data_IF_397339153585
#
_entry.id   IF_397339153585
#
_cell.length_a   1.000
_cell.length_b   1.000
_cell.length_c   1.000
_cell.angle_alpha   90.00
_cell.angle_beta   90.00
_cell.angle_gamma   90.00
#
_symmetry.space_group_name_H-M   'P 1'
#
loop_
_entity.id
_entity.type
_entity.pdbx_description
1 polymer ?
#
# COMPACT_ATOMS: atom_id res chain seq x y z
N UNK A 1 13.75 -12.78 3.65
CA UNK A 1 12.59 -13.10 2.54
C UNK A 1 12.63 -11.40 2.55
N UNK A 2 12.09 -10.53 1.96
CA UNK A 2 12.15 -9.25 1.95
C UNK A 2 10.48 -9.22 2.29
N UNK A 3 10.38 -8.22 3.07
CA UNK A 3 8.43 -8.29 3.24
C UNK A 3 7.85 -7.23 2.57
N UNK A 4 6.68 -7.66 2.46
CA UNK A 4 5.34 -6.88 1.19
C UNK A 4 5.30 -5.97 2.02
N UNK A 5 5.49 -5.06 2.68
CA UNK A 5 5.85 -3.82 2.83
C UNK A 5 6.76 -2.93 2.11
N UNK A 6 8.09 -3.89 1.89
CA UNK A 6 8.61 -2.84 0.45
C UNK A 6 8.08 -3.25 -1.10
N UNK A 7 7.59 -3.82 -0.82
CA UNK A 7 6.65 -3.84 -2.42
C UNK A 7 5.75 -3.08 -2.38
N UNK A 8 5.21 -2.89 -0.79
CA UNK A 8 3.78 -1.64 -0.97
C UNK A 8 4.43 -0.28 -1.15
N UNK A 9 5.51 -0.30 -0.75
CA UNK A 9 6.42 1.20 -0.72
C UNK A 9 7.20 1.53 -2.24
N UNK A 10 7.21 0.30 -2.99
CA UNK A 10 7.66 0.37 -4.15
C UNK A 10 6.66 1.03 -5.37
N UNK A 11 5.33 0.37 -4.75
CA UNK A 11 4.27 0.75 -5.51
C UNK A 11 3.66 1.55 -5.70
N UNK A 12 3.50 2.46 -4.54
CA UNK A 12 3.30 3.61 -3.99
C UNK A 12 3.68 4.59 -4.30
N UNK A 13 5.19 4.62 -4.71
CA UNK A 13 6.18 5.33 -5.29
C UNK A 13 5.49 5.89 -6.60
N UNK A 14 5.87 4.56 -7.52
CA UNK A 14 4.98 4.45 -8.79
C UNK A 14 3.56 4.81 -8.91
N UNK A 15 3.03 5.17 -8.10
CA UNK A 15 1.45 5.96 -7.84
C UNK A 15 2.08 7.42 -7.67
N UNK A 16 2.84 7.91 -7.20
CA UNK A 16 2.87 9.42 -7.09
C UNK A 16 4.14 9.45 -7.95
N UNK A 17 5.03 9.09 -8.72
CA UNK A 17 5.59 9.37 -9.81
C UNK A 17 4.87 9.43 -11.01
N UNK A 18 3.51 8.72 -11.27
CA UNK A 18 2.37 8.56 -12.09
C UNK A 18 1.87 10.28 -11.65
N UNK A 19 2.08 11.36 -10.83
CA UNK A 19 1.08 12.18 -10.61
C UNK A 19 0.51 12.21 -9.63
N UNK A 20 0.01 10.93 -8.97
CA UNK A 20 -0.91 10.96 -7.97
C UNK A 20 -0.79 11.31 -6.82
N UNK A 21 -1.68 12.54 -6.45
CA UNK A 21 -2.09 13.28 -5.66
C UNK A 21 -2.39 12.67 -4.36
N UNK A 22 -3.57 11.95 -4.70
CA UNK A 22 -4.18 10.61 -3.52
C UNK A 22 -3.69 9.32 -3.84
N UNK A 23 -3.14 8.70 -2.61
CA UNK A 23 -2.82 7.41 -2.09
C UNK A 23 -3.80 6.51 -1.85
N UNK A 24 -4.68 5.71 -2.45
CA UNK A 24 -5.00 4.41 -1.15
C UNK A 24 -4.77 3.49 -0.83
N UNK A 25 -4.32 3.11 0.01
CA UNK A 25 -3.36 1.61 0.31
C UNK A 25 -4.88 0.69 1.30
N UNK A 26 -5.58 -0.36 0.76
CA UNK A 26 -5.91 -0.84 1.58
C UNK A 26 -5.31 -2.53 2.18
N UNK A 27 -5.07 -2.80 3.26
CA UNK A 27 -4.66 -4.13 3.53
C UNK A 27 -5.96 -4.62 4.44
N UNK A 28 -6.18 -6.43 3.72
CA UNK A 28 -7.76 -7.23 4.45
C UNK A 28 -6.57 -8.09 4.92
N UNK A 29 -5.90 -8.52 6.61
CA UNK A 29 -6.31 -9.77 6.94
C UNK A 29 -7.08 -10.88 7.26
N UNK A 30 -7.60 -11.12 6.34
CA UNK A 30 -8.59 -12.23 7.10
C UNK A 30 -8.32 -13.56 6.98
N UNK A 31 -7.63 -13.68 7.93
CA UNK A 31 -6.90 -14.81 8.94
C UNK A 31 -7.96 -16.01 9.16
N UNK A 32 -8.85 -15.90 9.18
CA UNK A 32 -10.13 -16.97 9.54
C UNK A 32 -10.78 -17.74 7.91
N UNK A 33 -10.29 -16.73 7.06
CA UNK A 33 -10.63 -17.30 5.72
C UNK A 33 -9.26 -17.40 5.37
N UNK A 34 -8.19 -17.46 5.90
CA UNK A 34 -7.00 -17.96 5.26
C UNK A 34 -6.35 -16.94 4.08
N UNK A 35 -6.42 -15.58 4.25
CA UNK A 35 -6.23 -14.93 2.94
C UNK A 35 -5.30 -13.17 3.81
N UNK A 36 -4.58 -12.93 2.92
CA UNK A 36 -4.19 -11.51 2.74
C UNK A 36 -4.56 -11.06 1.46
N UNK A 37 -5.46 -9.97 1.42
CA UNK A 37 -5.35 -8.95 -0.12
C UNK A 37 -4.75 -7.64 0.17
N UNK A 38 -4.34 -6.87 -0.68
CA UNK A 38 -3.63 -5.26 -0.67
C UNK A 38 -3.76 -5.06 -1.91
N UNK A 39 -4.64 -3.68 -1.85
CA UNK A 39 -5.21 -2.89 -3.32
C UNK A 39 -3.97 -1.34 -2.73
N UNK A 40 -3.77 -1.05 -4.12
CA UNK A 40 -3.07 0.16 -3.90
C UNK A 40 -3.89 0.71 -5.53
N UNK A 41 -4.19 1.81 -4.83
CA UNK A 41 -5.09 2.79 -6.44
C UNK A 41 -3.90 4.24 -5.89
N UNK A 42 -3.77 5.21 -7.05
CA UNK A 42 -3.54 6.00 -7.53
C UNK A 42 -5.03 6.62 -8.02
N UNK A 43 -4.67 8.31 -8.03
CA UNK A 43 -5.76 9.39 -8.56
C UNK A 43 -4.36 10.20 -10.01
N UNK A 44 -3.41 9.48 -10.18
CA UNK A 44 -2.90 10.10 -10.65
C UNK A 44 -2.57 9.90 -12.69
N UNK A 45 -2.02 10.57 -13.59
CA UNK A 45 -2.01 10.34 -14.93
C UNK A 45 -2.56 9.54 -15.43
N UNK A 46 -2.72 7.84 -14.85
CA UNK A 46 -2.72 6.43 -15.31
C UNK A 46 -1.54 6.29 -16.79
N UNK A 47 -2.24 5.26 -17.41
CA UNK A 47 -1.29 4.62 -19.09
C UNK A 47 -2.29 4.88 -19.78
N UNK A 48 -2.12 5.13 -21.01
CA UNK A 48 -2.69 5.07 -22.38
C UNK A 48 -2.66 3.37 -22.41
N UNK A 49 -3.94 2.89 -23.30
CA UNK A 49 -3.58 1.64 -23.71
C UNK A 49 -2.75 1.26 -24.68
N UNK A 50 -1.68 1.93 -24.78
CA UNK A 50 -0.43 1.39 -25.75
C UNK A 50 0.48 1.36 -24.68
N UNK A 51 0.52 1.71 -23.59
CA UNK A 51 1.18 2.20 -22.40
C UNK A 51 1.19 0.75 -21.66
N UNK A 52 -0.60 0.40 -20.85
CA UNK A 52 -0.63 -0.65 -20.69
C UNK A 52 -0.41 -1.67 -21.17
N UNK A 53 -0.64 -1.81 -22.75
CA UNK A 53 -0.07 -3.06 -23.16
C UNK A 53 1.55 -3.69 -22.80
N UNK A 54 2.43 -2.12 -22.38
CA UNK A 54 3.97 -2.67 -22.11
C UNK A 54 4.03 -3.20 -20.96
N UNK A 55 3.23 -2.36 -20.60
CA UNK A 55 3.47 -2.84 -18.57
C UNK A 55 3.06 -4.24 -17.99
N UNK A 56 2.04 -5.11 -19.24
CA UNK A 56 1.69 -6.03 -18.74
C UNK A 56 3.53 -7.28 -19.39
N UNK A 57 4.22 -6.67 -20.09
CA UNK A 57 5.43 -7.01 -20.11
C UNK A 57 6.43 -7.08 -19.13
N UNK A 58 6.40 -7.92 -17.74
CA UNK A 58 7.66 -8.30 -16.88
C UNK A 58 9.10 -7.27 -17.03
N UNK A 59 9.53 -7.16 -17.94
CA UNK A 59 10.48 -6.14 -18.43
C UNK A 59 10.36 -4.53 -18.58
N UNK A 60 9.12 -4.30 -18.80
CA UNK A 60 9.05 -2.78 -19.47
C UNK A 60 9.41 -1.92 -18.24
N UNK A 61 9.70 -0.62 -18.25
CA UNK A 61 10.37 0.17 -17.17
C UNK A 61 10.64 1.82 -18.06
N UNK A 62 9.63 2.82 -17.52
CA UNK A 62 9.81 4.11 -18.42
C UNK A 62 11.16 4.55 -17.63
N UNK A 63 11.86 4.31 -16.34
CA UNK A 63 12.77 4.76 -15.59
C UNK A 63 14.10 4.30 -15.93
N UNK A 64 14.74 5.28 -16.16
CA UNK A 64 16.55 5.32 -17.16
C UNK A 64 17.46 4.80 -16.05
N UNK A 65 17.26 5.31 -14.37
CA UNK A 65 18.09 4.95 -13.54
C UNK A 65 18.15 3.81 -12.49
N UNK A 66 17.02 3.21 -12.13
CA UNK A 66 16.76 2.07 -11.74
C UNK A 66 16.56 0.98 -12.51
N UNK A 67 17.54 -0.05 -12.45
CA UNK A 67 17.79 -1.03 -13.71
C UNK A 67 16.74 -1.91 -12.84
N UNK A 68 15.54 -2.20 -13.91
CA UNK A 68 14.31 -3.45 -13.98
C UNK A 68 13.28 -2.75 -13.28
N UNK A 69 12.21 -2.72 -14.42
CA UNK A 69 10.39 -2.76 -13.37
C UNK A 69 10.11 -4.11 -12.82
N UNK A 70 10.83 -4.07 -12.07
CA UNK A 70 10.22 -5.16 -11.39
C UNK A 70 9.64 -5.21 -10.10
N UNK A 71 9.30 -3.97 -9.40
CA UNK A 71 7.93 -3.65 -8.23
C UNK A 71 7.16 -4.68 -8.62
N UNK A 72 6.14 -4.64 -9.75
CA UNK A 72 5.50 -5.38 -9.65
C UNK A 72 5.38 -6.49 -10.24
N UNK A 73 6.13 -6.79 -11.10
CA UNK A 73 6.32 -8.32 -11.63
C UNK A 73 7.17 -8.82 -10.24
N UNK A 74 7.82 -8.62 -8.97
CA UNK A 74 8.03 -9.45 -8.42
C UNK A 74 6.88 -9.78 -7.04
N UNK A 75 6.08 -8.86 -7.37
CA UNK A 75 4.93 -8.83 -6.55
C UNK A 75 4.00 -9.62 -6.96
N UNK A 76 3.62 -9.91 -7.97
CA UNK A 76 3.31 -11.12 -8.82
C UNK A 76 3.44 -12.36 -8.56
N UNK A 77 4.76 -12.33 -9.16
CA UNK A 77 5.33 -13.70 -8.72
C UNK A 77 5.45 -14.07 -7.02
N UNK A 78 5.73 -12.93 -6.10
CA UNK A 78 5.22 -13.41 -4.78
C UNK A 78 3.62 -13.64 -4.67
N UNK A 79 3.04 -13.41 -4.74
CA UNK A 79 1.53 -13.42 -5.11
C UNK A 79 1.46 -15.35 -5.92
N UNK A 80 1.71 -15.51 -6.89
CA UNK A 80 1.39 -16.25 -7.76
C UNK A 80 2.37 -17.45 -6.99
N UNK A 81 3.08 -17.43 -6.32
CA UNK A 81 4.24 -18.57 -5.19
C UNK A 81 3.42 -19.00 -4.10
N UNK A 82 2.56 -18.01 -3.51
CA UNK A 82 1.39 -18.04 -2.59
C UNK A 82 0.14 -18.93 -2.28
N UNK A 83 -0.03 -18.85 -4.03
CA UNK A 83 -1.48 -19.43 -4.05
C UNK A 83 -2.41 -18.59 -3.98
N UNK A 84 -2.06 -17.44 -4.70
CA UNK A 84 -2.52 -15.79 -4.63
C UNK A 84 -2.70 -15.25 -6.13
N UNK A 85 -3.43 -13.96 -6.04
CA UNK A 85 -3.44 -13.48 -7.20
C UNK A 85 -2.88 -12.26 -7.33
N UNK A 86 -2.58 -11.60 -8.65
CA UNK A 86 -2.31 -10.53 -8.85
C UNK A 86 -3.11 -9.82 -10.05
N UNK A 87 -3.27 -8.32 -10.06
CA UNK A 87 -4.16 -7.87 -11.22
C UNK A 87 -3.55 -6.55 -11.48
N UNK A 88 -3.18 -5.64 -11.98
CA UNK A 88 -3.22 -4.43 -12.58
C UNK A 88 -4.21 -3.85 -13.48
N UNK A 89 -4.43 -2.53 -13.20
CA UNK A 89 -5.59 -1.85 -14.33
C UNK A 89 -5.40 -0.46 -13.95
N UNK A 90 -4.97 0.32 -14.95
CA UNK A 90 -5.15 1.59 -15.10
C UNK A 90 -5.71 2.13 -16.50
N UNK A 91 -6.29 3.89 -16.03
CA UNK A 91 -7.13 4.20 -17.27
C UNK A 91 -6.33 5.78 -17.26
N UNK A 92 -6.29 6.45 -18.14
CA UNK A 92 -5.56 7.26 -18.62
C UNK A 92 -6.50 8.36 -18.00
N UNK A 93 -5.81 9.19 -17.29
CA UNK A 93 -6.21 10.44 -16.54
C UNK A 93 -7.25 10.04 -15.22
N UNK A 94 -7.59 8.84 -15.34
CA UNK A 94 -7.78 8.30 -13.85
C UNK A 94 -6.96 7.95 -12.54
N UNK A 95 -6.02 7.06 -12.62
CA UNK A 95 -5.14 6.71 -12.49
C UNK A 95 -4.83 5.42 -12.31
N UNK A 96 -4.37 4.29 -11.54
CA UNK A 96 -4.15 3.04 -11.26
C UNK A 96 -4.50 2.24 -10.32
N UNK A 97 -4.79 1.03 -10.20
CA UNK A 97 -4.92 0.26 -9.13
C UNK A 97 -4.01 -1.42 -9.29
N UNK A 98 -3.20 -1.60 -8.09
CA UNK A 98 -3.07 -2.60 -8.25
C UNK A 98 -3.64 -3.59 -7.10
N UNK A 99 -3.86 -4.50 -7.29
CA UNK A 99 -4.52 -5.83 -6.67
C UNK A 99 -3.47 -7.00 -6.49
N UNK A 100 -3.25 -7.45 -5.18
CA UNK A 100 -2.57 -8.26 -4.96
C UNK A 100 -2.85 -9.22 -3.47
N UNK A 101 -3.06 -10.84 -3.52
CA UNK A 101 -3.37 -11.65 -2.67
C UNK A 101 -2.38 -12.67 -2.46
N UNK A 102 -2.87 -13.34 -1.08
CA UNK A 102 -1.92 -14.27 -1.22
C UNK A 102 -2.86 -15.40 0.18
N UNK A 103 -2.19 -16.44 -0.01
CA UNK A 103 -2.80 -17.56 0.77
C UNK A 103 -2.04 -17.52 2.41
N UNK A 104 -3.06 -17.11 3.42
CA UNK A 104 -1.88 -16.08 4.73
C UNK A 104 -1.00 -17.26 5.61
N UNK A 105 -1.45 -18.31 5.76
CA UNK A 105 -0.67 -19.01 6.23
C UNK A 105 0.56 -19.85 5.27
N UNK A 106 0.81 -19.20 4.43
CA UNK A 106 1.39 -19.97 3.26
C UNK A 106 2.96 -20.00 3.29
N UNK A 107 3.66 -21.24 3.75
CA UNK A 107 5.22 -20.76 3.75
C UNK A 107 5.84 -20.13 2.95
N UNK A 108 5.80 -20.18 2.13
CA UNK A 108 6.47 -18.93 0.74
C UNK A 108 6.17 -18.02 1.21
N UNK A 109 4.76 -17.48 1.95
CA UNK A 109 4.49 -16.23 1.98
C UNK A 109 5.75 -15.11 3.06
N UNK A 110 5.59 -14.01 2.43
CA UNK A 110 6.53 -12.32 3.46
C UNK A 110 5.63 -12.73 4.04
N UNK A 111 6.41 -12.08 5.57
CA UNK A 111 5.57 -11.19 6.78
C UNK A 111 5.43 -9.81 5.66
N UNK A 112 4.65 -9.33 6.39
CA UNK A 112 3.14 -7.61 5.88
C UNK A 112 4.60 -7.35 6.22
N UNK A 113 5.27 -7.14 7.18
CA UNK A 113 6.11 -5.72 7.70
C UNK A 113 5.78 -5.05 8.29
N UNK A 114 6.43 -3.90 8.53
CA UNK A 114 6.33 -2.91 9.45
C UNK A 114 5.03 -1.65 8.75
N UNK A 115 4.00 -1.59 8.67
CA UNK A 115 3.20 -0.87 7.97
C UNK A 115 3.04 0.41 9.22
N UNK A 116 3.37 0.95 9.69
CA UNK A 116 3.47 2.20 10.39
C UNK A 116 4.82 2.94 9.99
N UNK A 117 5.78 2.03 10.10
CA UNK A 117 7.01 2.76 9.67
C UNK A 117 7.02 3.17 8.43
N UNK A 118 6.36 2.36 7.25
CA UNK A 118 6.42 2.17 6.01
C UNK A 118 5.43 3.53 5.27
N UNK A 119 4.22 3.97 6.49
CA UNK A 119 3.40 5.24 6.42
C UNK A 119 4.38 6.66 6.59
N UNK A 120 5.26 6.51 7.70
CA UNK A 120 5.92 6.96 8.16
C UNK A 120 6.94 7.46 7.06
N UNK A 121 7.35 6.58 6.57
CA UNK A 121 8.18 6.85 5.25
C UNK A 121 7.76 8.12 3.96
N UNK A 122 6.37 7.39 3.82
CA UNK A 122 5.86 7.80 2.76
C UNK A 122 5.02 9.04 2.87
N UNK A 123 4.81 9.85 4.43
CA UNK A 123 4.36 11.03 4.68
C UNK A 123 5.67 11.61 4.86
N UNK A 124 6.77 11.31 5.35
CA UNK A 124 7.94 12.15 5.47
C UNK A 124 8.99 12.69 3.84
N UNK A 125 8.59 11.25 2.87
CA UNK A 125 9.12 11.81 1.69
C UNK A 125 7.88 12.35 0.59
N UNK A 126 6.86 12.15 1.05
CA UNK A 126 6.07 13.05 0.14
C UNK A 126 4.82 13.97 1.35
N UNK A 127 5.47 14.86 1.69
CA UNK A 127 4.46 15.91 2.39
C UNK A 127 3.82 15.79 1.74
N UNK A 128 3.04 16.57 0.26
CA UNK A 128 2.34 16.90 -0.20
C UNK A 128 0.78 16.02 -1.18
N UNK A 129 1.75 15.14 -0.74
CA UNK A 129 0.71 13.75 -1.25
C UNK A 129 -0.02 13.47 -0.06
N UNK A 130 -1.47 13.04 -0.38
CA UNK A 130 -2.30 12.88 0.84
C UNK A 130 -2.42 10.94 0.82
N UNK A 131 -2.65 10.53 1.83
CA UNK A 131 -2.42 9.01 2.19
C UNK A 131 -4.14 8.52 2.28
N UNK A 132 -4.83 7.57 1.92
CA UNK A 132 -5.60 7.09 2.46
C UNK A 132 -4.97 5.60 2.92
N UNK A 133 -5.24 5.01 4.28
CA UNK A 133 -4.67 4.06 4.62
C UNK A 133 -6.04 3.39 5.01
N UNK A 134 -6.43 1.77 4.68
CA UNK A 134 -7.62 1.34 5.72
C UNK A 134 -6.17 0.04 5.93
N UNK A 135 -6.86 -0.74 6.96
CA UNK A 135 -6.40 -2.03 7.27
C UNK A 135 -7.68 -3.19 7.60
N UNK A 136 -7.79 -3.90 7.65
CA UNK A 136 -8.90 -5.04 7.69
C UNK A 136 -8.34 -5.96 8.35
N UNK A 137 -8.59 -6.59 9.54
CA UNK A 137 -8.15 -7.52 10.12
C UNK A 137 -9.32 -8.34 11.05
N UNK A 138 -9.92 -9.95 9.91
CA UNK A 138 -10.91 -10.26 10.58
C UNK A 138 -12.23 -9.59 10.49
N UNK A 139 -12.62 -8.31 9.28
CA UNK A 139 -13.81 -7.90 9.25
C UNK A 139 -13.55 -6.53 10.05
N UNK A 140 -12.70 -6.15 11.09
CA UNK A 140 -12.35 -4.90 11.65
C UNK A 140 -11.59 -4.07 10.93
N UNK A 141 -11.61 -3.00 11.54
CA UNK A 141 -11.45 -1.25 10.60
C UNK A 141 -10.65 -0.44 11.19
N UNK A 142 -9.60 -0.53 10.30
CA UNK A 142 -8.14 0.89 11.11
C UNK A 142 -8.45 1.59 9.79
N UNK A 143 -8.98 3.24 9.83
CA UNK A 143 -8.93 4.03 9.06
C UNK A 143 -8.14 5.21 9.26
N UNK A 144 -6.48 5.50 8.31
CA UNK A 144 -5.93 6.47 8.65
C UNK A 144 -6.21 7.32 7.40
N UNK A 145 -6.45 8.33 7.48
CA UNK A 145 -6.26 9.75 6.41
C UNK A 145 -5.80 10.77 6.50
N UNK A 146 -4.63 11.14 5.73
CA UNK A 146 -4.05 12.70 6.28
C UNK A 146 -5.02 13.54 6.10
N UNK A 147 -5.67 13.78 5.25
CA UNK A 147 -6.54 14.87 4.97
C UNK A 147 -7.09 15.56 5.69
N UNK A 148 -8.16 14.31 6.76
CA UNK A 148 -8.36 14.99 8.46
C UNK A 148 -7.31 15.03 8.98
N UNK A 149 -6.19 14.44 8.73
CA UNK A 149 -5.05 15.38 10.22
C UNK A 149 -4.60 16.21 9.57
N UNK A 150 -4.67 17.00 8.43
CA UNK A 150 -3.96 17.80 8.24
C UNK A 150 -5.14 19.25 8.52
N UNK A 151 -6.08 18.89 8.48
CA UNK A 151 -7.27 20.10 8.97
C UNK A 151 -7.03 20.22 10.63
N UNK A 152 -6.75 18.65 10.81
CA UNK A 152 -6.83 18.61 12.68
C UNK A 152 -5.24 19.36 13.11
N UNK A 153 -4.51 19.71 12.44
CA UNK A 153 -3.18 20.25 12.31
C UNK A 153 -2.78 21.81 12.33
N UNK A 154 -3.98 22.23 12.15
CA UNK A 154 -4.20 23.86 11.98
C UNK A 154 -2.75 24.55 11.27
N UNK A 155 -2.21 23.86 10.24
CA UNK A 155 -0.99 24.34 9.75
C UNK A 155 -0.02 23.98 10.04
N UNK A 156 -0.04 23.28 11.11
CA UNK A 156 1.85 21.94 11.46
C UNK A 156 2.03 21.59 9.94
N UNK A 157 2.94 21.52 9.67
CA UNK A 157 3.13 20.22 8.21
C UNK A 157 3.62 18.67 9.06
N UNK A 158 2.53 17.99 8.33
CA UNK A 158 2.98 16.62 8.46
C UNK A 158 4.05 16.00 8.41
N UNK A 159 4.52 16.25 8.07
CA UNK A 159 6.26 15.73 7.93
C UNK A 159 6.77 16.46 9.06
N UNK A 160 6.36 16.99 10.51
CA UNK A 160 7.14 17.49 11.02
C UNK A 160 7.93 16.38 11.94
N UNK A 161 9.01 16.06 12.32
CA UNK A 161 9.40 14.88 13.10
C UNK A 161 8.41 14.97 14.18
N UNK A 162 8.27 15.53 15.10
CA UNK A 162 7.64 15.21 16.25
C UNK A 162 5.66 14.77 16.06
N UNK A 163 5.51 14.89 14.83
CA UNK A 163 3.97 14.92 14.44
C UNK A 163 4.18 13.09 13.09
N UNK A 164 5.02 12.85 12.79
CA UNK A 164 5.39 11.71 12.22
C UNK A 164 5.71 10.85 13.18
N UNK A 165 6.20 11.07 14.30
CA UNK A 165 6.39 9.81 15.58
C UNK A 165 5.04 9.48 16.14
N UNK A 166 4.18 10.62 16.22
CA UNK A 166 2.99 10.57 16.95
C UNK A 166 2.26 9.82 16.00
N UNK A 167 1.75 9.99 14.96
CA UNK A 167 1.10 9.57 13.88
C UNK A 167 1.74 8.06 13.47
N UNK A 168 2.62 7.61 13.49
CA UNK A 168 3.34 6.61 13.37
C UNK A 168 3.22 5.42 14.93
N UNK A 169 2.99 6.16 16.02
CA UNK A 169 2.61 5.08 17.50
C UNK A 169 1.27 5.02 17.40
N UNK A 170 0.42 6.58 17.01
CA UNK A 170 -1.18 6.05 16.71
C UNK A 170 -1.47 4.94 15.67
N UNK A 171 -0.61 5.11 14.91
CA UNK A 171 -1.08 3.55 13.66
C UNK A 171 -0.94 2.08 14.32
N UNK A 172 0.64 2.46 14.92
CA UNK A 172 1.23 0.82 16.04
C UNK A 172 0.15 0.38 16.55
N UNK A 173 -0.28 1.29 17.55
CA UNK A 173 -1.53 0.47 18.55
C UNK A 173 -2.60 0.64 18.24
N UNK A 174 -3.22 0.84 16.74
CA UNK A 174 -4.54 0.75 16.28
C UNK A 174 -4.19 -0.62 15.47
N UNK A 175 -3.11 -0.88 15.13
CA UNK A 175 -2.80 -2.39 14.20
C UNK A 175 -2.54 -3.02 14.98
N UNK A 176 -1.95 -2.97 16.33
CA UNK A 176 -2.57 -4.04 17.72
C UNK A 176 -3.76 -4.06 18.37
N UNK A 177 -4.28 -2.93 18.71
CA UNK A 177 -5.65 -3.19 19.12
C UNK A 177 -6.60 -4.10 17.89
N UNK A 178 -6.56 -3.92 16.71
CA UNK A 178 -6.97 -4.56 15.49
C UNK A 178 -6.40 -5.94 15.45
N UNK A 179 -5.60 -6.29 16.31
CA UNK A 179 -4.85 -7.92 16.32
C UNK A 179 -5.56 -8.43 17.53
N UNK A 180 -5.25 -7.67 18.81
CA UNK A 180 -5.26 -8.26 19.69
C UNK A 180 -6.82 -8.35 20.94
N UNK A 181 -7.53 -7.94 20.59
CA UNK A 181 -9.18 -7.55 21.08
C UNK A 181 -9.72 -8.89 19.97
N UNK A 182 -9.81 -9.70 20.64
CA UNK A 182 -10.68 -10.76 19.93
C UNK A 182 -12.85 -10.53 20.03
N UNK A 183 -12.92 -11.07 18.85
CA UNK A 183 -14.41 -11.07 18.48
C UNK A 183 -15.36 -11.65 19.94
N UNK A 184 -14.94 -11.07 20.88
CA UNK A 184 -15.94 -11.28 22.42
C UNK A 184 -16.71 -10.37 22.76
N UNK A 185 -18.10 -9.97 22.17
CA UNK A 185 -19.10 -9.68 22.27
C UNK A 185 -19.80 -9.86 21.49
N UNK A 186 -20.80 -10.23 20.75
CA UNK A 186 -22.07 -10.34 20.15
C UNK A 186 -22.55 -11.75 20.20
#
# INVERSE_FOLDING_TARGET
MREISLHILDVVENGIAAGGSLMTLVVDEDVENNWLSITISDNGKGLSPEQQAKVADPFFTSRTTRRVGMGLSLLQAAAERCDGRFSFASEEGKGSRVFCSFVYDHIDRAPLGDMAMTMEVLMAGYPEVDFLYRHLYNGREFLFDTRTIRQELEGIPLNEPAVLRHLKAGIEEELEILRTERADDR
#
